data_IF_144729786375
#
_entry.id   IF_144729786375
#
_cell.length_a   1.000
_cell.length_b   1.000
_cell.length_c   1.000
_cell.angle_alpha   90.00
_cell.angle_beta   90.00
_cell.angle_gamma   90.00
#
_symmetry.space_group_name_H-M   'P 1'
#
loop_
_entity.id
_entity.type
_entity.pdbx_description
1 polymer ?
#
# COMPACT_ATOMS: atom_id res chain seq x y z
N UNK A 1 6.61 -6.06 -5.71
CA UNK A 1 5.66 -6.72 -5.54
C UNK A 1 6.62 -7.87 -5.87
N UNK A 2 6.47 -8.43 -4.80
CA UNK A 2 7.21 -10.15 -4.89
C UNK A 2 5.66 -11.07 -3.95
N UNK A 3 5.25 -12.09 -5.53
CA UNK A 3 4.67 -13.08 -5.02
C UNK A 3 5.40 -13.98 -4.01
N UNK A 4 4.56 -15.12 -3.18
CA UNK A 4 5.47 -16.10 -2.82
C UNK A 4 4.17 -16.92 -2.87
N UNK A 5 4.17 -18.16 -2.75
CA UNK A 5 3.51 -19.55 -3.01
C UNK A 5 3.46 -19.69 -1.52
N UNK A 6 2.13 -19.98 -0.97
CA UNK A 6 2.56 -20.34 0.46
C UNK A 6 2.10 -22.05 0.45
N UNK A 7 0.54 -22.24 -0.85
CA UNK A 7 0.22 -23.45 -0.92
C UNK A 7 -0.04 -23.66 -2.43
N UNK A 8 -0.65 -24.66 -2.87
CA UNK A 8 -1.05 -25.28 -4.04
C UNK A 8 -1.91 -23.57 -4.69
N UNK A 9 -2.77 -23.60 -3.83
CA UNK A 9 -4.00 -22.89 -3.89
C UNK A 9 -4.06 -21.33 -3.66
N UNK A 10 -2.86 -21.37 -2.79
CA UNK A 10 -2.75 -19.51 -2.04
C UNK A 10 -1.76 -19.10 -2.66
N UNK A 11 -1.47 -18.07 -2.67
CA UNK A 11 -0.20 -16.65 -3.17
C UNK A 11 -0.39 -15.84 -2.02
N UNK A 12 0.71 -15.68 -0.97
CA UNK A 12 0.77 -13.92 -0.50
C UNK A 12 1.76 -13.66 -1.54
N UNK A 13 1.18 -12.14 -1.41
CA UNK A 13 1.70 -10.95 -2.93
C UNK A 13 2.09 -10.36 -1.35
N UNK A 14 3.06 -9.92 -1.23
CA UNK A 14 3.78 -8.38 -0.19
C UNK A 14 4.05 -7.11 -1.10
N UNK A 15 3.83 -6.44 -0.77
CA UNK A 15 4.01 -4.96 -1.32
C UNK A 15 4.09 -3.61 -0.63
N UNK A 16 5.24 -3.36 -0.80
CA UNK A 16 5.98 -2.05 -0.18
C UNK A 16 6.08 -0.90 -0.53
N UNK A 17 5.77 0.43 -0.39
CA UNK A 17 5.67 1.13 -0.74
C UNK A 17 6.70 2.24 0.48
N UNK A 18 7.60 2.75 -0.73
CA UNK A 18 8.78 3.48 0.07
C UNK A 18 8.44 4.83 -0.68
N UNK A 19 7.87 5.94 -0.35
CA UNK A 19 7.73 6.93 -1.00
C UNK A 19 9.17 8.19 -0.35
N UNK A 20 9.43 8.59 -1.90
CA UNK A 20 10.58 9.93 -1.91
C UNK A 20 9.91 11.01 -2.47
N UNK A 21 9.80 11.51 -1.53
CA UNK A 21 8.83 12.94 -1.63
C UNK A 21 10.02 14.13 -1.54
N UNK A 22 9.45 14.84 -2.87
CA UNK A 22 9.99 16.63 -2.47
C UNK A 22 8.61 17.31 -3.09
N UNK A 23 8.17 17.65 -1.86
CA UNK A 23 7.24 18.98 -1.74
C UNK A 23 8.05 20.32 -1.91
N UNK A 24 7.57 21.21 -2.59
CA UNK A 24 7.57 22.81 -2.50
C UNK A 24 7.41 23.15 -0.94
N UNK A 25 7.26 24.80 -0.99
CA UNK A 25 6.59 25.36 0.05
C UNK A 25 5.06 24.84 0.11
N UNK A 26 4.56 24.61 1.59
CA UNK A 26 3.79 23.73 1.41
C UNK A 26 2.48 24.83 2.21
N UNK A 27 3.00 26.30 2.47
CA UNK A 27 2.61 26.80 3.08
C UNK A 27 3.32 27.94 3.02
N UNK A 28 3.12 29.42 3.05
CA UNK A 28 3.46 30.65 3.75
C UNK A 28 4.33 30.43 4.77
N UNK A 29 5.92 30.51 5.24
CA UNK A 29 6.46 30.58 6.45
C UNK A 29 7.00 29.19 6.49
N UNK A 30 6.90 28.22 5.68
CA UNK A 30 7.57 26.71 5.31
C UNK A 30 8.03 26.67 4.51
N UNK A 31 9.30 26.40 4.42
CA UNK A 31 10.60 25.70 3.72
C UNK A 31 9.89 24.60 2.88
N UNK A 32 10.65 24.49 1.77
CA UNK A 32 10.76 23.37 0.86
C UNK A 32 10.92 22.13 2.02
N UNK A 33 10.52 20.72 1.44
CA UNK A 33 10.98 19.44 2.42
C UNK A 33 11.12 18.66 1.70
N UNK A 34 12.08 17.86 1.39
CA UNK A 34 12.14 16.51 0.48
C UNK A 34 12.80 15.19 1.65
N UNK A 35 12.72 14.16 1.20
CA UNK A 35 12.84 13.18 1.89
C UNK A 35 11.97 11.70 2.18
N UNK A 36 12.34 10.97 2.77
CA UNK A 36 11.25 9.87 2.76
C UNK A 36 9.68 9.95 3.86
N UNK A 37 9.15 9.59 3.16
CA UNK A 37 7.38 9.12 3.44
C UNK A 37 6.97 8.13 4.87
N UNK A 38 6.33 7.97 5.15
CA UNK A 38 6.12 7.07 5.80
C UNK A 38 5.89 5.53 5.06
N UNK A 39 6.22 4.60 5.08
CA UNK A 39 6.42 3.57 4.53
C UNK A 39 5.27 2.61 4.54
N UNK A 40 4.54 2.06 3.72
CA UNK A 40 3.53 1.52 3.63
C UNK A 40 3.88 -0.09 3.06
N UNK A 41 4.01 -1.05 3.91
CA UNK A 41 3.65 -2.55 3.72
C UNK A 41 2.65 -3.26 3.54
N UNK A 42 2.03 -3.90 2.75
CA UNK A 42 0.87 -4.72 2.31
C UNK A 42 0.83 -6.12 2.03
N UNK A 43 0.17 -6.88 2.71
CA UNK A 43 -0.25 -8.13 2.21
C UNK A 43 -0.72 -8.88 1.64
N UNK A 44 -1.42 -9.20 0.59
CA UNK A 44 -2.41 -9.88 0.15
C UNK A 44 -2.78 -11.56 0.15
N UNK A 45 -3.60 -12.17 0.15
CA UNK A 45 -3.63 -13.58 0.22
C UNK A 45 -4.42 -13.45 -1.33
N UNK A 46 -4.18 -14.26 -2.38
CA UNK A 46 -4.42 -14.31 -3.41
C UNK A 46 -4.68 -15.61 -3.88
N UNK A 47 -5.89 -16.33 -4.52
CA UNK A 47 -5.88 -17.76 -5.03
C UNK A 47 -4.71 -17.78 -6.01
N UNK A 48 -3.93 -18.99 -6.62
CA UNK A 48 -3.04 -19.01 -7.29
C UNK A 48 -3.25 -19.59 -8.63
N UNK A 49 -4.34 -19.97 -8.71
CA UNK A 49 -5.16 -19.99 -10.16
C UNK A 49 -6.23 -19.38 -10.40
N UNK A 50 -6.26 -17.91 -10.79
CA UNK A 50 -7.39 -17.11 -10.48
C UNK A 50 -7.62 -17.68 -11.79
N UNK A 51 -8.89 -17.58 -12.12
CA UNK A 51 -9.87 -17.23 -13.29
C UNK A 51 -10.04 -16.29 -13.95
N UNK A 52 -10.96 -15.74 -14.42
CA UNK A 52 -11.72 -14.41 -15.20
C UNK A 52 -11.39 -13.45 -14.13
N UNK A 53 -11.68 -13.73 -12.88
CA UNK A 53 -11.44 -12.65 -11.59
C UNK A 53 -9.83 -12.72 -10.98
N UNK A 54 -9.05 -11.93 -10.90
CA UNK A 54 -8.03 -11.31 -9.61
C UNK A 54 -8.12 -11.16 -8.49
N UNK A 55 -8.31 -11.42 -7.76
CA UNK A 55 -8.13 -10.70 -6.17
C UNK A 55 -7.48 -11.38 -5.60
N UNK A 56 -6.92 -10.20 -4.42
CA UNK A 56 -6.77 -10.51 -2.96
C UNK A 56 -6.86 -10.05 -1.77
N UNK A 57 -7.02 -10.26 -0.77
CA UNK A 57 -7.37 -9.38 0.26
C UNK A 57 -6.24 -9.70 1.52
N UNK A 58 -6.06 -8.46 2.63
CA UNK A 58 -4.97 -9.28 3.57
C UNK A 58 -4.96 -7.29 4.14
N UNK A 59 -4.20 -7.19 5.32
CA UNK A 59 -3.63 -6.39 6.14
C UNK A 59 -2.96 -5.25 4.95
N UNK A 60 -2.82 -4.30 5.77
CA UNK A 60 -2.42 -3.17 5.33
C UNK A 60 -1.94 -2.03 6.19
N UNK A 61 -0.36 -1.31 6.56
CA UNK A 61 0.56 -0.43 7.51
C UNK A 61 0.63 0.87 6.86
N UNK A 62 0.89 1.33 7.71
CA UNK A 62 1.71 2.85 7.61
C UNK A 62 2.73 2.48 8.89
N UNK A 63 4.11 2.57 8.78
CA UNK A 63 5.04 2.85 9.34
C UNK A 63 5.58 4.28 9.70
N UNK A 64 5.44 4.98 10.82
CA UNK A 64 6.17 6.30 11.17
C UNK A 64 7.67 6.88 10.76
N UNK A 65 7.92 6.26 9.65
CA UNK A 65 9.15 6.26 8.89
C UNK A 65 10.10 7.28 8.57
N UNK A 66 8.94 8.54 8.14
CA UNK A 66 9.14 10.07 7.39
C UNK A 66 10.27 10.25 7.95
N UNK A 67 11.61 10.88 7.38
CA UNK A 67 12.63 11.67 7.60
C UNK A 67 12.03 12.98 7.95
N UNK A 68 10.70 13.71 7.46
CA UNK A 68 10.30 14.72 8.65
C UNK A 68 9.04 14.76 8.45
N UNK A 69 8.22 15.10 9.99
CA UNK A 69 7.17 15.49 10.38
C UNK A 69 6.40 15.88 9.11
N UNK A 70 6.32 16.97 8.24
CA UNK A 70 5.89 17.33 7.19
C UNK A 70 5.76 16.05 5.92
N UNK A 71 6.11 14.97 6.03
CA UNK A 71 5.74 14.05 5.33
C UNK A 71 5.41 13.08 5.10
N UNK A 72 4.66 12.81 6.74
CA UNK A 72 4.17 11.64 7.05
C UNK A 72 3.31 11.80 7.86
N UNK A 73 2.34 11.16 8.78
CA UNK A 73 1.17 11.25 9.43
C UNK A 73 2.23 11.04 11.03
N UNK A 74 3.00 10.76 11.01
CA UNK A 74 4.24 10.39 12.38
C UNK A 74 3.25 8.92 13.36
N UNK A 75 2.55 8.48 12.99
CA UNK A 75 1.65 7.54 13.51
C UNK A 75 1.67 6.35 12.95
N UNK A 76 1.37 5.01 14.03
CA UNK A 76 1.46 3.50 13.35
C UNK A 76 -0.19 3.57 12.88
N UNK A 77 -0.46 2.75 11.80
CA UNK A 77 -2.08 2.69 11.38
C UNK A 77 -2.02 1.03 10.91
N UNK A 78 -3.03 0.69 10.52
CA UNK A 78 -2.98 -0.66 9.69
C UNK A 78 -4.82 -0.28 9.49
N UNK A 79 -4.98 -1.31 8.71
CA UNK A 79 -6.46 -2.18 8.45
C UNK A 79 -6.37 -2.85 7.53
N UNK A 80 -7.95 -3.03 6.74
CA UNK A 80 -7.92 -4.28 5.82
C UNK A 80 -7.84 -3.39 4.78
N UNK A 81 -7.39 -4.18 3.31
CA UNK A 81 -7.24 -3.97 2.15
C UNK A 81 -7.34 -5.22 1.00
N UNK A 82 -8.10 -4.82 0.25
CA UNK A 82 -8.68 -5.58 -0.97
C UNK A 82 -8.58 -4.87 -2.72
N UNK A 83 -7.90 -5.95 -3.47
CA UNK A 83 -7.86 -5.43 -4.39
C UNK A 83 -8.71 -6.96 -4.83
N UNK A 84 -9.39 -6.06 -6.25
CA UNK A 84 -9.68 -6.90 -7.63
C UNK A 84 -9.29 -6.05 -9.15
N UNK A 85 -9.44 -7.19 -10.06
CA UNK A 85 -8.81 -7.05 -11.35
C UNK A 85 -9.45 -8.09 -12.43
N UNK A 86 -9.90 -7.79 -13.48
CA UNK A 86 -10.75 -8.18 -14.56
C UNK A 86 -9.60 -8.44 -15.65
N UNK A 87 -9.15 -9.36 -16.42
CA UNK A 87 -8.55 -9.11 -17.63
C UNK A 87 -9.72 -9.15 -19.08
N UNK A 88 -9.95 -8.59 -19.70
CA UNK A 88 -10.92 -8.53 -21.15
C UNK A 88 -10.50 -8.27 -22.32
N UNK A 89 -9.67 -9.41 -22.59
CA UNK A 89 -8.61 -9.11 -24.31
C UNK A 89 -7.80 -7.77 -23.76
N UNK A 90 -7.65 -6.48 -25.09
CA UNK A 90 -6.63 -5.94 -24.37
C UNK A 90 -6.91 -5.28 -22.87
N UNK A 91 -7.86 -4.91 -22.68
CA UNK A 91 -8.01 -4.01 -21.06
C UNK A 91 -8.13 -4.70 -19.92
N UNK A 92 -7.61 -3.77 -19.04
CA UNK A 92 -7.35 -4.25 -17.84
C UNK A 92 -8.34 -3.05 -16.73
N UNK A 93 -9.30 -3.72 -16.00
CA UNK A 93 -9.99 -3.49 -15.28
C UNK A 93 -9.57 -3.71 -13.59
N UNK A 94 -9.60 -2.67 -12.48
CA UNK A 94 -9.24 -3.36 -11.32
C UNK A 94 -9.53 -1.74 -10.19
N UNK A 95 -9.98 -2.43 -9.36
CA UNK A 95 -9.71 -0.94 -8.14
C UNK A 95 -8.99 -1.96 -6.49
N UNK A 96 -8.63 -0.80 -6.68
CA UNK A 96 -7.90 -1.25 -4.68
C UNK A 96 -8.40 -0.29 -3.63
N UNK A 97 -9.25 -1.02 -2.85
CA UNK A 97 -9.51 -0.13 -1.46
C UNK A 97 -9.02 -1.05 -0.09
N UNK A 98 -8.54 0.36 0.44
CA UNK A 98 -8.20 0.12 1.83
C UNK A 98 -8.92 0.78 3.20
N UNK A 99 -8.86 0.39 4.07
CA UNK A 99 -9.44 2.02 5.52
C UNK A 99 -8.45 1.07 6.56
N UNK A 100 -7.72 2.47 6.90
CA UNK A 100 -6.86 2.31 7.85
C UNK A 100 -6.63 3.21 8.98
N UNK A 101 -6.87 2.54 10.41
CA UNK A 101 -7.00 3.47 11.67
C UNK A 101 -5.53 3.23 12.51
N UNK A 102 -5.39 4.69 12.46
CA UNK A 102 -4.57 4.95 13.39
C UNK A 102 -4.73 4.40 14.80
N UNK A 103 -3.71 3.72 15.65
CA UNK A 103 -3.69 2.77 16.41
C UNK A 103 -2.86 3.41 17.90
N UNK A 104 -1.71 3.73 17.31
CA UNK A 104 -0.35 4.45 18.09
C UNK A 104 0.11 5.39 17.45
N UNK A 105 -0.01 6.59 18.20
CA UNK A 105 0.39 8.35 17.90
C UNK A 105 -0.53 8.79 19.11
#
# INVERSE_FOLDING_TARGET
MIPIRLTEDWNLITRTIMPIISQGSPAPGIDHVGGLGDINPSLFLSPSKPGKLIWGVGPTFTLPTASNRLLGSGKWSAGPTGVVLVMQGPWVYGALANNQWSFAG
#
